data_IF_897743562918
#
_entry.id   IF_897743562918
#
_cell.length_a   1.000
_cell.length_b   1.000
_cell.length_c   1.000
_cell.angle_alpha   90.00
_cell.angle_beta   90.00
_cell.angle_gamma   90.00
#
_symmetry.space_group_name_H-M   'P 1'
#
loop_
_entity.id
_entity.type
_entity.pdbx_description
1 polymer ?
#
# COMPACT_ATOMS: atom_id res chain seq x y z
N UNK A 1 1.57 34.18 28.45
CA UNK A 1 0.85 34.33 27.39
C UNK A 1 -0.33 35.09 27.70
N UNK A 2 -0.27 36.66 28.20
CA UNK A 2 -1.55 37.22 27.99
C UNK A 2 -0.98 38.51 27.42
N UNK A 3 0.53 38.88 27.44
CA UNK A 3 0.95 39.89 26.69
C UNK A 3 1.14 39.88 25.33
N UNK A 4 1.16 38.31 24.64
CA UNK A 4 1.81 38.27 23.21
C UNK A 4 0.09 38.26 22.10
N UNK A 5 -1.16 38.75 22.98
CA UNK A 5 -2.03 38.85 22.42
C UNK A 5 -2.51 40.62 21.95
N UNK A 6 -2.83 41.30 23.66
CA UNK A 6 -2.40 43.07 23.24
C UNK A 6 -2.06 43.58 22.26
N UNK A 7 -0.60 43.13 21.57
CA UNK A 7 -0.21 43.74 20.68
C UNK A 7 -0.93 43.75 19.00
N UNK A 8 -2.36 42.58 19.54
CA UNK A 8 -2.88 42.77 18.04
C UNK A 8 -4.38 42.96 18.24
N UNK A 9 -4.58 43.51 19.18
CA UNK A 9 -6.13 44.27 20.16
C UNK A 9 -7.00 43.10 19.93
N UNK A 10 -6.60 41.94 20.03
CA UNK A 10 -7.40 40.81 20.46
C UNK A 10 -7.63 40.36 21.64
N UNK A 11 -8.87 40.24 22.36
CA UNK A 11 -9.28 39.87 23.51
C UNK A 11 -9.62 38.67 23.48
N UNK A 12 -8.69 37.29 24.35
CA UNK A 12 -9.00 36.19 24.40
C UNK A 12 -10.21 36.29 25.37
N UNK A 13 -10.87 35.52 24.91
CA UNK A 13 -12.71 34.98 25.41
C UNK A 13 -12.57 33.80 25.86
N UNK A 14 -13.01 33.17 27.13
CA UNK A 14 -12.96 31.64 27.46
C UNK A 14 -13.18 30.83 26.41
N UNK A 15 -14.10 31.10 25.25
CA UNK A 15 -14.35 30.02 24.17
C UNK A 15 -13.22 30.24 23.37
N UNK A 16 -12.41 30.96 23.06
CA UNK A 16 -11.04 30.83 22.61
C UNK A 16 -9.55 29.48 23.01
N UNK A 17 -10.12 29.25 24.60
CA UNK A 17 -9.50 28.00 24.72
C UNK A 17 -10.07 26.63 24.51
N UNK A 18 -9.35 26.42 23.76
CA UNK A 18 -9.45 25.08 23.13
C UNK A 18 -9.12 23.76 24.46
N UNK A 19 -10.35 23.38 24.84
CA UNK A 19 -10.27 22.46 25.60
C UNK A 19 -9.30 21.20 25.11
N UNK A 20 -8.39 20.63 25.03
CA UNK A 20 -8.37 19.68 24.59
C UNK A 20 -9.60 18.47 24.57
N UNK A 21 -9.81 17.81 23.21
CA UNK A 21 -10.63 17.16 22.98
C UNK A 21 -10.27 15.63 23.88
N UNK A 22 -11.35 14.77 24.70
CA UNK A 22 -11.14 13.88 25.61
C UNK A 22 -10.55 12.59 24.57
N UNK A 23 -9.57 12.00 24.77
CA UNK A 23 -8.67 11.40 24.11
C UNK A 23 -9.47 10.41 23.28
N UNK A 24 -10.81 9.94 23.58
CA UNK A 24 -11.97 9.46 22.59
C UNK A 24 -11.94 9.70 21.38
N UNK A 25 -12.29 10.94 21.32
CA UNK A 25 -12.58 12.19 20.13
C UNK A 25 -11.39 11.80 18.77
N UNK A 26 -10.42 12.19 19.67
CA UNK A 26 -9.18 11.94 18.47
C UNK A 26 -9.17 11.23 18.31
N UNK A 27 -9.08 10.23 18.99
CA UNK A 27 -9.02 8.61 18.79
C UNK A 27 -10.26 8.31 17.62
N UNK A 28 -11.10 7.87 17.53
CA UNK A 28 -12.62 8.65 16.88
C UNK A 28 -11.97 8.68 15.37
N UNK A 29 -11.56 10.39 15.57
CA UNK A 29 -11.59 11.20 14.04
C UNK A 29 -10.51 10.57 13.48
N UNK A 30 -9.36 10.01 14.72
CA UNK A 30 -7.85 9.16 13.49
C UNK A 30 -8.13 8.29 13.03
N UNK A 31 -9.60 7.20 13.37
CA UNK A 31 -9.78 5.90 13.49
C UNK A 31 -10.31 5.84 11.74
N UNK A 32 -11.10 7.02 11.45
CA UNK A 32 -12.18 7.36 10.34
C UNK A 32 -11.39 8.05 9.48
N UNK A 33 -9.92 8.13 9.40
CA UNK A 33 -9.18 8.42 8.27
C UNK A 33 -7.87 7.71 7.51
N UNK A 34 -8.68 6.99 6.24
CA UNK A 34 -7.66 6.15 6.11
C UNK A 34 -6.17 6.64 5.45
N UNK A 35 -5.25 6.15 5.97
CA UNK A 35 -3.61 6.33 5.86
C UNK A 35 -3.08 5.88 4.55
N UNK A 36 -2.06 6.27 3.97
CA UNK A 36 -1.95 6.38 2.50
C UNK A 36 -0.59 6.78 2.52
N UNK A 37 0.58 5.74 1.80
CA UNK A 37 2.01 5.92 1.88
C UNK A 37 2.23 5.48 0.54
N UNK A 38 2.46 6.94 -0.26
CA UNK A 38 2.63 7.13 -1.73
C UNK A 38 4.18 6.99 -2.30
N UNK A 39 4.84 6.98 -1.04
CA UNK A 39 5.98 7.20 -1.01
C UNK A 39 6.89 7.72 -2.38
N UNK A 40 7.43 7.44 -3.11
CA UNK A 40 7.82 7.94 -4.88
C UNK A 40 7.17 7.48 -5.87
N UNK A 41 5.42 7.05 -5.47
CA UNK A 41 5.38 7.36 -6.49
C UNK A 41 4.83 8.50 -7.67
N UNK A 42 5.05 7.90 -9.57
CA UNK A 42 4.63 8.91 -10.27
C UNK A 42 3.75 9.99 -9.79
N UNK A 43 4.14 11.32 -10.24
CA UNK A 43 2.98 12.07 -10.51
C UNK A 43 1.80 12.01 -11.66
N UNK A 44 0.58 12.20 -11.31
CA UNK A 44 -0.64 11.51 -12.21
C UNK A 44 -0.98 12.52 -12.45
N UNK A 45 -0.96 13.82 -11.77
CA UNK A 45 -1.77 14.97 -12.09
C UNK A 45 -2.49 15.42 -13.91
N UNK A 46 -1.29 15.02 -14.39
CA UNK A 46 -1.77 14.77 -16.12
C UNK A 46 -2.00 13.29 -16.44
N UNK A 47 -3.53 13.15 -17.15
CA UNK A 47 -3.92 11.52 -17.15
C UNK A 47 -4.47 11.46 -18.28
N UNK A 48 -4.06 10.79 -19.50
CA UNK A 48 -5.03 10.51 -20.61
C UNK A 48 -5.51 9.02 -20.39
N UNK A 49 -6.51 9.11 -21.32
CA UNK A 49 -6.87 7.55 -21.91
C UNK A 49 -7.26 6.40 -21.13
N UNK A 50 -6.97 5.44 -21.11
CA UNK A 50 -7.02 4.06 -20.27
C UNK A 50 -8.12 4.17 -19.32
N UNK A 51 -9.33 4.30 -19.61
CA UNK A 51 -10.82 4.73 -18.97
C UNK A 51 -11.14 3.06 -18.74
N UNK A 52 -11.24 2.21 -19.75
CA UNK A 52 -11.51 1.33 -20.24
C UNK A 52 -10.97 0.25 -18.67
N UNK A 53 -9.21 0.21 -19.10
CA UNK A 53 -8.83 -0.42 -17.98
C UNK A 53 -9.04 -0.20 -16.06
N UNK A 54 -9.28 1.19 -16.85
CA UNK A 54 -9.33 1.64 -14.97
C UNK A 54 -10.75 0.74 -14.12
N UNK A 55 -11.87 1.16 -15.42
CA UNK A 55 -12.81 0.44 -15.06
C UNK A 55 -12.78 -1.14 -14.78
N UNK A 56 -11.94 -2.03 -15.62
CA UNK A 56 -12.13 -3.28 -15.55
C UNK A 56 -11.05 -3.20 -13.76
N UNK A 57 -10.11 -2.70 -13.58
CA UNK A 57 -9.03 -2.91 -12.39
C UNK A 57 -10.35 -2.50 -11.05
N UNK A 58 -11.15 -1.22 -11.51
CA UNK A 58 -12.03 -1.23 -9.77
C UNK A 58 -13.39 -2.11 -10.11
N UNK A 59 -13.77 -3.20 -11.04
CA UNK A 59 -14.37 -4.15 -10.99
C UNK A 59 -13.88 -5.25 -10.10
N UNK A 60 -12.59 -5.73 -10.92
CA UNK A 60 -11.75 -6.86 -9.85
C UNK A 60 -11.91 -6.53 -8.74
N UNK A 61 -11.09 -5.40 -7.99
CA UNK A 61 -10.62 -4.71 -7.27
C UNK A 61 -11.79 -4.82 -6.09
N UNK A 62 -12.66 -3.90 -6.20
CA UNK A 62 -14.00 -3.37 -5.40
C UNK A 62 -15.28 -4.50 -5.58
N UNK A 63 -15.19 -5.35 -6.70
CA UNK A 63 -17.13 -5.69 -7.00
C UNK A 63 -16.18 -7.70 -6.66
N UNK A 64 -15.33 -7.75 -7.54
CA UNK A 64 -15.06 -9.65 -7.47
C UNK A 64 -14.17 -9.67 -6.05
N UNK A 65 -13.89 -8.76 -6.06
CA UNK A 65 -12.52 -9.22 -4.59
C UNK A 65 -11.42 -9.61 -4.43
N UNK A 66 -10.41 -9.85 -6.09
CA UNK A 66 -9.80 -10.24 -6.22
C UNK A 66 -8.49 -9.94 -5.18
N UNK A 67 -8.08 -10.91 -4.88
CA UNK A 67 -6.68 -10.53 -4.10
C UNK A 67 -5.47 -9.98 -4.66
N UNK A 68 -4.93 -10.69 -5.69
CA UNK A 68 -4.03 -10.31 -6.25
C UNK A 68 -4.69 -10.07 -7.93
N UNK A 69 -3.95 -9.27 -8.25
CA UNK A 69 -4.47 -8.69 -9.42
C UNK A 69 -2.92 -8.21 -10.63
N UNK A 70 -2.64 -8.56 -11.25
CA UNK A 70 -1.50 -8.25 -12.64
C UNK A 70 -1.54 -7.14 -13.61
N UNK A 71 -1.34 -6.17 -13.30
CA UNK A 71 -0.79 -5.14 -14.25
C UNK A 71 0.56 -5.47 -15.43
N UNK A 72 0.24 -5.96 -16.42
CA UNK A 72 1.06 -6.70 -17.45
C UNK A 72 1.40 -5.72 -18.84
N UNK A 73 2.61 -5.57 -19.15
CA UNK A 73 2.86 -5.08 -20.55
C UNK A 73 4.31 -4.60 -20.67
N UNK A 74 4.41 -3.82 -21.95
CA UNK A 74 5.85 -3.60 -21.97
C UNK A 74 6.41 -2.59 -21.22
N UNK A 75 7.46 -2.07 -21.88
CA UNK A 75 8.09 -0.79 -20.74
C UNK A 75 7.76 0.55 -21.20
N UNK A 76 7.40 1.55 -20.88
CA UNK A 76 6.92 2.74 -21.00
C UNK A 76 5.84 2.80 -21.44
N UNK A 77 4.99 1.64 -21.48
CA UNK A 77 3.16 1.59 -21.37
C UNK A 77 2.36 2.28 -20.47
N UNK A 78 2.95 2.88 -19.15
CA UNK A 78 2.32 3.81 -17.90
C UNK A 78 1.27 2.91 -17.54
N UNK A 79 2.15 1.40 -16.74
CA UNK A 79 1.59 0.50 -16.17
C UNK A 79 1.61 1.50 -14.61
N UNK A 80 2.88 1.69 -14.30
CA UNK A 80 2.62 2.35 -12.81
C UNK A 80 1.75 3.29 -12.17
N UNK A 81 2.28 4.83 -14.03
CA UNK A 81 0.85 5.76 -13.99
C UNK A 81 -1.00 5.02 -13.53
N UNK A 82 -1.19 4.16 -14.72
CA UNK A 82 -2.55 3.58 -14.66
C UNK A 82 -2.27 2.97 -12.66
N UNK A 83 -1.98 2.33 -12.41
CA UNK A 83 -1.83 1.82 -11.18
C UNK A 83 -1.69 2.85 -9.79
N UNK A 84 -0.73 4.28 -10.10
CA UNK A 84 -1.07 5.37 -9.30
C UNK A 84 -2.70 6.05 -9.65
N UNK A 85 -2.84 6.23 -10.43
CA UNK A 85 -4.38 6.74 -11.11
C UNK A 85 -5.77 5.78 -10.30
N UNK A 86 -5.13 4.52 -10.36
CA UNK A 86 -5.95 3.80 -9.56
C UNK A 86 -6.76 3.96 -8.44
N UNK A 87 -5.10 3.60 -7.56
CA UNK A 87 -5.28 3.75 -6.38
C UNK A 87 -5.59 5.01 -5.88
N UNK A 88 -5.48 6.13 -5.87
CA UNK A 88 -5.71 7.27 -6.06
C UNK A 88 -7.60 7.51 -6.17
N UNK A 89 -8.22 6.69 -7.35
CA UNK A 89 -9.37 6.42 -7.23
C UNK A 89 -10.13 5.33 -6.47
N UNK A 90 -9.81 4.78 -5.85
CA UNK A 90 -10.06 3.45 -4.47
C UNK A 90 -9.66 3.66 -3.25
N UNK A 91 -8.73 4.59 -3.45
CA UNK A 91 -8.44 4.49 -2.04
C UNK A 91 -8.68 4.50 -0.28
N UNK A 92 -9.77 5.41 -0.73
CA UNK A 92 -11.06 5.32 -0.05
C UNK A 92 -11.65 3.91 0.17
N UNK A 93 -11.60 3.56 -0.14
CA UNK A 93 -12.63 1.79 -0.26
C UNK A 93 -11.06 1.01 0.63
N UNK A 94 -10.54 1.41 0.92
CA UNK A 94 -9.29 0.48 1.88
C UNK A 94 -9.11 1.66 3.10
N UNK A 95 -8.52 0.89 4.36
CA UNK A 95 -8.19 1.31 5.62
C UNK A 95 -6.70 1.88 5.52
N UNK A 96 -5.80 1.11 4.73
CA UNK A 96 -4.71 1.20 4.79
C UNK A 96 -4.22 0.92 2.95
N UNK A 97 -3.72 2.28 2.55
CA UNK A 97 -3.11 1.85 1.32
C UNK A 97 -1.51 2.10 1.27
N UNK A 98 -0.62 1.17 0.54
CA UNK A 98 0.72 1.11 0.70
C UNK A 98 1.45 1.16 -0.71
N UNK A 99 2.03 1.80 -1.45
CA UNK A 99 2.82 1.77 -2.53
C UNK A 99 4.43 1.94 -2.17
N UNK A 100 4.84 0.44 -2.92
CA UNK A 100 6.69 0.19 -2.84
C UNK A 100 6.82 -0.06 -4.22
N UNK A 101 7.95 0.59 -4.52
CA UNK A 101 8.39 0.65 -6.09
C UNK A 101 9.64 -0.39 -5.49
N UNK A 102 9.93 -1.34 -6.24
CA UNK A 102 10.96 -2.63 -6.85
C UNK A 102 12.02 -2.09 -7.37
N UNK A 103 11.93 -1.15 -8.39
CA UNK A 103 12.94 -0.22 -8.96
C UNK A 103 14.40 -0.23 -8.27
N UNK A 104 15.10 -1.07 -8.39
CA UNK A 104 16.34 -0.84 -7.62
C UNK A 104 16.25 -2.49 -6.98
N UNK A 105 15.60 -3.43 -6.91
CA UNK A 105 15.14 -5.03 -6.42
C UNK A 105 15.85 -4.51 -5.05
N UNK A 106 14.94 -4.26 -4.07
CA UNK A 106 15.64 -4.32 -2.46
C UNK A 106 15.11 -5.77 -2.20
N UNK A 107 15.97 -5.88 -0.95
CA UNK A 107 15.77 -7.29 -0.16
C UNK A 107 14.65 -7.30 0.11
N UNK A 108 14.08 -8.64 0.22
CA UNK A 108 12.14 -8.75 0.39
C UNK A 108 12.29 -9.11 1.63
N UNK A 109 13.24 -9.20 2.81
CA UNK A 109 13.08 -8.80 4.15
C UNK A 109 13.02 -7.20 4.53
N UNK A 110 13.38 -6.45 3.98
CA UNK A 110 13.58 -4.96 4.04
C UNK A 110 11.98 -4.65 3.34
N UNK A 111 12.11 -4.82 2.31
CA UNK A 111 10.39 -4.38 2.11
C UNK A 111 9.17 -4.78 3.02
N UNK A 112 8.96 -6.37 3.22
CA UNK A 112 8.26 -6.63 4.24
C UNK A 112 8.29 -6.09 5.53
N UNK A 113 9.57 -5.71 5.97
CA UNK A 113 9.62 -4.78 6.83
C UNK A 113 8.57 -3.40 7.24
N UNK A 114 9.53 -2.66 5.73
CA UNK A 114 8.70 -1.07 5.75
C UNK A 114 7.68 -1.38 5.46
N UNK A 115 6.99 -2.27 4.73
CA UNK A 115 5.32 -2.62 4.91
C UNK A 115 4.79 -2.43 6.03
N UNK A 116 5.24 -4.18 7.45
CA UNK A 116 4.16 -3.89 8.07
C UNK A 116 4.68 -2.85 9.22
N UNK A 117 5.98 -2.22 9.29
CA UNK A 117 6.17 -0.65 9.96
C UNK A 117 4.81 0.21 9.90
N UNK A 118 4.61 0.71 8.43
CA UNK A 118 3.56 1.40 7.72
C UNK A 118 2.38 0.80 8.34
N UNK A 119 2.11 -0.52 8.01
CA UNK A 119 0.53 -1.38 8.22
C UNK A 119 0.39 -0.91 10.07
N UNK A 120 1.16 -1.65 10.60
CA UNK A 120 1.58 -1.27 12.07
C UNK A 120 0.71 -0.11 12.83
N UNK A 121 1.36 1.00 11.65
CA UNK A 121 1.65 2.03 12.70
C UNK A 121 -0.06 2.91 12.38
N UNK A 122 -0.49 2.17 10.79
CA UNK A 122 -1.36 3.13 10.24
C UNK A 122 -2.95 2.38 11.34
N UNK A 123 -2.61 1.31 11.03
CA UNK A 123 -3.85 0.29 12.15
C UNK A 123 -3.83 0.63 13.68
N UNK A 124 -3.04 1.50 14.13
CA UNK A 124 -2.52 1.24 15.46
C UNK A 124 -2.56 -0.02 15.92
N UNK A 125 -1.78 -0.76 15.47
CA UNK A 125 -1.50 -2.13 16.17
C UNK A 125 0.09 -1.91 17.29
N UNK A 126 0.49 -2.52 17.73
CA UNK A 126 1.74 -2.86 18.64
C UNK A 126 2.76 -2.93 17.49
N UNK A 127 3.74 -2.47 17.54
CA UNK A 127 5.07 -2.16 16.88
C UNK A 127 5.86 -3.60 17.15
N UNK A 128 5.42 -4.83 16.80
CA UNK A 128 6.16 -5.75 16.96
C UNK A 128 6.62 -6.61 15.44
N UNK A 129 7.27 -6.60 14.95
CA UNK A 129 7.95 -6.90 13.91
C UNK A 129 8.95 -7.95 14.09
N UNK A 130 8.64 -9.22 13.76
CA UNK A 130 9.33 -10.25 13.84
C UNK A 130 10.73 -10.26 13.36
N UNK A 131 11.62 -11.32 13.64
CA UNK A 131 13.04 -10.77 12.76
C UNK A 131 13.42 -11.79 11.59
N UNK A 132 12.38 -13.41 11.93
CA UNK A 132 12.92 -14.15 10.80
C UNK A 132 11.74 -13.83 9.75
N UNK A 133 12.30 -14.31 8.40
CA UNK A 133 11.47 -14.27 7.42
C UNK A 133 9.89 -14.54 7.35
N UNK A 134 9.53 -15.98 7.79
CA UNK A 134 8.87 -16.68 7.69
C UNK A 134 7.42 -15.95 8.77
N UNK A 135 8.09 -15.44 9.99
CA UNK A 135 7.62 -14.76 11.00
C UNK A 135 6.97 -13.72 10.75
N UNK A 136 7.84 -12.88 9.67
CA UNK A 136 7.57 -11.14 9.26
C UNK A 136 6.21 -11.40 8.00
N UNK A 137 6.33 -12.74 7.11
CA UNK A 137 5.02 -13.26 5.95
C UNK A 137 3.74 -13.63 6.80
N UNK A 138 4.06 -13.96 8.10
CA UNK A 138 2.74 -14.39 8.76
C UNK A 138 2.16 -12.98 9.21
N UNK A 139 2.83 -12.65 9.93
CA UNK A 139 2.51 -11.22 10.43
C UNK A 139 1.45 -10.17 9.17
N UNK A 140 2.19 -10.00 8.31
CA UNK A 140 1.93 -9.31 7.04
C UNK A 140 0.43 -9.96 6.72
N UNK A 141 0.49 -11.32 6.55
CA UNK A 141 -1.34 -12.07 6.42
C UNK A 141 -2.16 -11.80 7.32
N UNK A 142 -1.46 -11.91 8.45
CA UNK A 142 -2.84 -11.54 9.60
C UNK A 142 -3.26 -10.17 9.56
N UNK A 143 -2.35 -8.86 9.29
CA UNK A 143 -2.77 -7.81 8.79
C UNK A 143 -3.75 -7.76 7.63
N UNK A 144 -3.43 -8.35 6.92
CA UNK A 144 -4.17 -8.05 5.86
C UNK A 144 -5.35 -8.97 5.70
N UNK A 145 -5.48 -9.96 6.37
CA UNK A 145 -6.91 -11.03 6.96
C UNK A 145 -7.67 -10.09 8.05
N UNK A 146 -7.15 -8.96 8.31
CA UNK A 146 -8.24 -8.65 9.62
C UNK A 146 -8.29 -6.88 9.46
N UNK A 147 -7.42 -6.65 8.66
CA UNK A 147 -7.97 -5.11 7.82
C UNK A 147 -7.95 -4.79 6.25
N UNK A 148 -8.59 -4.07 5.71
CA UNK A 148 -8.49 -4.22 3.93
C UNK A 148 -7.69 -3.69 3.62
N UNK A 149 -6.67 -3.95 3.16
CA UNK A 149 -5.65 -3.16 2.87
C UNK A 149 -5.38 -2.95 1.19
N UNK A 150 -4.79 -2.32 0.69
CA UNK A 150 -4.35 -2.06 -1.17
C UNK A 150 -2.98 -1.68 -0.79
N UNK A 151 -2.20 -3.04 -1.24
CA UNK A 151 -0.83 -2.99 -1.56
C UNK A 151 -0.01 -2.97 -2.97
N UNK A 152 0.10 -1.96 -3.43
CA UNK A 152 1.19 -1.70 -4.75
C UNK A 152 2.36 -2.47 -4.97
N UNK A 153 2.66 -2.76 -5.53
CA UNK A 153 4.02 -3.37 -5.82
C UNK A 153 4.40 -3.15 -7.41
N UNK A 154 5.47 -2.41 -7.45
CA UNK A 154 5.91 -1.89 -9.16
C UNK A 154 6.78 -2.20 -9.16
N UNK A 155 6.94 -2.62 -10.45
CA UNK A 155 8.30 -2.81 -11.24
C UNK A 155 8.51 -4.35 -10.83
N UNK A 156 8.00 -5.28 -10.59
CA UNK A 156 7.79 -6.58 -10.08
C UNK A 156 8.93 -7.81 -11.43
N UNK A 157 9.39 -7.11 -12.77
CA UNK A 157 10.29 -7.34 -13.05
C UNK A 157 11.60 -8.02 -12.75
N UNK A 158 11.66 -6.27 -12.12
CA UNK A 158 12.99 -6.04 -11.86
C UNK A 158 13.80 -7.02 -10.77
N UNK A 159 12.73 -8.14 -10.14
CA UNK A 159 13.38 -9.01 -9.50
C UNK A 159 13.28 -10.66 -9.76
N UNK A 160 12.48 -10.76 -11.39
CA UNK A 160 12.78 -11.64 -11.82
C UNK A 160 14.18 -12.01 -12.64
N UNK A 161 14.29 -13.48 -12.80
CA UNK A 161 15.66 -13.61 -13.78
C UNK A 161 14.61 -13.68 -15.54
N UNK A 162 16.18 -13.00 -16.32
CA UNK A 162 15.71 -12.74 -17.84
C UNK A 162 16.00 -14.01 -18.14
N UNK A 163 16.69 -15.31 -17.63
CA UNK A 163 16.83 -17.20 -18.20
C UNK A 163 15.55 -18.12 -18.25
N UNK A 164 15.02 -17.58 -16.87
CA UNK A 164 13.69 -18.09 -16.98
C UNK A 164 12.52 -17.59 -16.72
N UNK A 165 11.73 -17.35 -18.06
CA UNK A 165 10.86 -16.66 -17.47
C UNK A 165 9.79 -16.80 -15.96
N UNK A 166 9.30 -15.64 -15.46
CA UNK A 166 8.56 -15.31 -14.68
C UNK A 166 9.39 -16.18 -13.11
N UNK A 167 10.41 -16.62 -13.06
CA UNK A 167 11.36 -16.85 -11.98
C UNK A 167 11.87 -15.92 -11.72
N UNK A 168 12.04 -15.91 -9.92
CA UNK A 168 12.76 -15.37 -9.27
C UNK A 168 14.52 -15.22 -9.41
N UNK A 169 15.16 -13.80 -9.64
CA UNK A 169 16.53 -14.24 -9.78
C UNK A 169 17.29 -14.63 -8.59
N UNK A 170 18.14 -15.31 -8.59
CA UNK A 170 19.48 -15.84 -6.98
C UNK A 170 19.04 -14.80 -6.18
N UNK A 171 18.37 -14.89 -5.40
CA UNK A 171 18.80 -14.33 -3.96
C UNK A 171 17.73 -13.28 -3.87
N UNK A 172 16.67 -13.63 -4.74
CA UNK A 172 14.91 -12.88 -4.51
C UNK A 172 14.08 -14.18 -4.77
N UNK A 173 14.32 -14.92 -4.81
CA UNK A 173 13.21 -16.07 -4.32
C UNK A 173 12.16 -16.19 -3.23
N UNK A 174 12.35 -15.32 -1.93
CA UNK A 174 11.47 -14.67 -0.79
C UNK A 174 10.36 -13.98 -1.93
N UNK A 175 10.30 -13.04 -2.64
CA UNK A 175 9.40 -12.57 -3.58
C UNK A 175 8.53 -13.29 -4.44
N UNK A 176 9.22 -14.48 -4.94
CA UNK A 176 8.22 -15.47 -5.21
C UNK A 176 7.30 -16.31 -4.16
N UNK A 177 7.99 -16.41 -2.73
CA UNK A 177 7.17 -17.11 -2.05
C UNK A 177 6.12 -15.60 -1.27
N UNK A 178 6.34 -14.91 -1.32
CA UNK A 178 5.59 -13.30 -1.03
C UNK A 178 4.32 -13.62 -2.07
N UNK A 179 4.65 -13.46 -2.92
CA UNK A 179 3.62 -13.14 -4.16
C UNK A 179 2.79 -14.54 -4.39
N UNK A 180 3.19 -15.99 -4.00
CA UNK A 180 2.41 -17.30 -3.41
C UNK A 180 1.53 -16.66 -2.92
N UNK A 181 2.05 -16.47 -1.63
CA UNK A 181 1.22 -16.21 -0.24
C UNK A 181 0.44 -15.02 -0.42
N UNK A 182 0.27 -13.77 -1.40
CA UNK A 182 -0.51 -13.43 -1.33
C UNK A 182 -1.93 -13.65 -2.31
N UNK A 183 -1.39 -14.56 -3.16
CA UNK A 183 -2.22 -15.66 -4.11
C UNK A 183 -2.99 -15.99 -3.33
N UNK A 184 -2.80 -17.17 -2.41
CA UNK A 184 -3.32 -18.57 -2.33
C UNK A 184 -3.89 -18.27 -1.04
N UNK A 185 -3.51 -17.61 0.00
CA UNK A 185 -4.03 -17.37 1.35
C UNK A 185 -4.84 -16.82 1.50
N UNK A 186 -6.64 -16.58 1.98
CA UNK A 186 -7.32 -16.19 2.10
C UNK A 186 -7.31 -14.27 2.83
N UNK A 187 -7.65 -13.82 2.43
CA UNK A 187 -7.73 -12.39 3.13
C UNK A 187 -8.51 -11.45 2.48
N UNK A 188 -9.17 -10.49 3.30
CA UNK A 188 -10.06 -9.49 2.41
C UNK A 188 -9.31 -8.30 1.74
N UNK A 189 -7.90 -8.19 2.13
CA UNK A 189 -6.91 -6.98 1.39
C UNK A 189 -6.88 -7.27 -0.47
N UNK A 190 -6.25 -6.36 -0.87
CA UNK A 190 -5.98 -6.47 -2.47
C UNK A 190 -4.46 -6.02 -2.50
N UNK A 191 -3.83 -7.20 -3.40
CA UNK A 191 -2.54 -6.70 -3.77
C UNK A 191 -2.60 -6.51 -5.25
N UNK A 192 -2.36 -5.17 -5.71
CA UNK A 192 -1.56 -5.03 -7.18
C UNK A 192 -0.83 -5.04 -7.71
N UNK A 193 0.25 -5.37 -8.74
CA UNK A 193 1.81 -5.53 -9.09
C UNK A 193 1.47 -5.24 -10.55
N UNK A 194 2.77 -4.35 -10.76
CA UNK A 194 3.18 -3.81 -12.22
C UNK A 194 3.87 -5.08 -12.21
N UNK A 195 4.34 -5.10 -13.66
CA UNK A 195 5.61 -6.08 -14.62
C UNK A 195 5.44 -6.38 -16.16
N UNK A 196 6.52 -6.83 -16.71
CA UNK A 196 6.73 -6.87 -18.23
C UNK A 196 6.12 -8.21 -18.47
N UNK A 197 6.51 -9.13 -17.37
CA UNK A 197 6.28 -10.64 -17.51
C UNK A 197 5.19 -10.87 -16.14
N UNK A 198 4.68 -12.38 -16.55
CA UNK A 198 4.08 -12.76 -15.62
C UNK A 198 5.02 -13.75 -14.42
N UNK A 199 4.98 -13.56 -13.16
CA UNK A 199 5.59 -14.46 -12.45
C UNK A 199 5.20 -15.79 -12.29
N UNK A 200 6.18 -17.13 -12.25
CA UNK A 200 5.50 -18.18 -12.38
C UNK A 200 4.73 -18.84 -11.25
N UNK A 201 4.58 -18.22 -9.88
CA UNK A 201 4.17 -19.13 -9.24
C UNK A 201 3.31 -17.97 -8.13
N UNK A 202 1.88 -17.78 -9.53
CA UNK A 202 1.06 -16.09 -8.60
C UNK A 202 -0.07 -17.20 -7.68
N UNK A 203 -0.68 -18.51 -8.18
CA UNK A 203 -1.63 -19.50 -7.33
C UNK A 203 -1.73 -20.65 -8.17
N UNK A 204 -2.04 -21.65 -7.49
CA UNK A 204 -2.93 -23.20 -8.11
C UNK A 204 -3.91 -22.62 -8.92
#
# INVERSE_FOLDING_TARGET
MQFAFAAFNLELCKEDYTRPSPPSADLEIRRTNPQYDWQEAPDVSVFYGRSEELLQLRQWILEERCRLVGLLGIGGIGKSTLAVKLGLQIQSEFEVMVWRSLLNAPPVEEQITNILQFLLWALRKEMVIPESFDRKLSKLMECLQSNRCLLILDNVETILSGGQAGQCRPGYEGYGQLLKRLGEVPHISCVLFTSREKPEKLYR
#
